data_IF_450333384154
#
_entry.id   IF_450333384154
#
_cell.length_a   1.000
_cell.length_b   1.000
_cell.length_c   1.000
_cell.angle_alpha   90.00
_cell.angle_beta   90.00
_cell.angle_gamma   90.00
#
_symmetry.space_group_name_H-M   'P 1'
#
loop_
_entity.id
_entity.type
_entity.pdbx_description
1 polymer ?
#
# COMPACT_ATOMS: atom_id res chain seq x y z
N UNK A 1 -19.75 0.79 30.87
CA UNK A 1 -18.55 0.45 29.98
C UNK A 1 -19.21 0.46 28.51
N UNK A 2 -18.88 1.67 28.23
CA UNK A 2 -19.55 1.86 26.73
C UNK A 2 -18.08 1.33 26.15
N UNK A 3 -18.65 0.25 24.91
CA UNK A 3 -17.30 0.25 24.13
C UNK A 3 -17.82 1.29 23.33
N UNK A 4 -16.31 2.19 23.08
CA UNK A 4 -16.53 3.09 21.86
C UNK A 4 -16.53 2.55 20.82
N UNK A 5 -17.70 2.48 20.15
CA UNK A 5 -18.05 1.70 19.16
C UNK A 5 -17.29 2.48 18.14
N UNK A 6 -15.74 2.14 17.58
CA UNK A 6 -15.53 2.67 16.30
C UNK A 6 -15.70 2.13 15.20
N UNK A 7 -16.40 2.53 14.52
CA UNK A 7 -17.10 2.64 13.10
C UNK A 7 -16.07 1.66 12.55
N UNK A 8 -16.60 0.52 11.94
CA UNK A 8 -16.18 -0.51 11.24
C UNK A 8 -15.02 0.10 10.03
N UNK A 9 -16.06 1.44 9.69
CA UNK A 9 -15.29 2.19 8.27
C UNK A 9 -14.25 3.09 9.12
N UNK A 10 -13.94 3.11 10.16
CA UNK A 10 -13.09 4.35 10.27
C UNK A 10 -11.71 3.68 10.12
N UNK A 11 -10.79 4.49 9.13
CA UNK A 11 -9.89 3.99 8.70
C UNK A 11 -10.03 3.26 7.41
N UNK A 12 -10.96 2.63 7.16
CA UNK A 12 -11.30 2.18 5.44
C UNK A 12 -10.64 3.34 4.82
N UNK A 13 -9.75 3.11 4.00
CA UNK A 13 -9.42 3.91 2.78
C UNK A 13 -9.31 3.17 1.44
N UNK A 14 -10.26 3.93 0.71
CA UNK A 14 -10.78 3.58 -0.48
C UNK A 14 -9.61 3.97 -1.79
N UNK A 15 -8.81 4.47 -1.16
CA UNK A 15 -7.59 4.56 -2.52
C UNK A 15 -6.64 3.39 -2.01
N UNK A 16 -6.46 3.15 -1.00
CA UNK A 16 -5.87 2.02 -1.06
C UNK A 16 -6.72 0.60 -1.46
N UNK A 17 -7.70 0.79 -1.34
CA UNK A 17 -8.14 -0.68 -1.16
C UNK A 17 -8.50 -1.38 -2.42
N UNK A 18 -7.93 -0.39 -3.44
CA UNK A 18 -8.05 -1.50 -5.17
C UNK A 18 -7.22 -1.97 -5.10
N UNK A 19 -6.96 -3.24 -5.58
CA UNK A 19 -6.08 -4.62 -5.35
C UNK A 19 -4.80 -4.60 -5.75
N UNK A 20 -4.32 -3.79 -6.87
CA UNK A 20 -3.02 -2.99 -6.85
C UNK A 20 -2.24 -2.81 -6.38
N UNK A 21 -3.23 -1.79 -5.54
CA UNK A 21 -2.63 -0.26 -4.78
C UNK A 21 -2.57 -0.70 -3.49
N UNK A 22 -2.80 -1.57 -3.26
CA UNK A 22 -3.27 -2.69 -1.40
C UNK A 22 -1.61 -3.38 -1.91
N UNK A 23 -1.51 -4.08 -2.89
CA UNK A 23 -0.83 -4.51 -2.93
C UNK A 23 1.36 -3.98 -2.90
N UNK A 24 0.72 -2.87 -4.16
CA UNK A 24 1.71 -1.89 -3.79
C UNK A 24 1.99 -1.55 -2.15
N UNK A 25 1.33 -0.84 -1.53
CA UNK A 25 1.42 -0.44 -0.12
C UNK A 25 1.86 -2.02 0.57
N UNK A 26 1.38 -3.13 0.62
CA UNK A 26 1.85 -4.49 1.34
C UNK A 26 3.02 -4.53 1.02
N UNK A 27 3.92 -4.89 -0.82
CA UNK A 27 5.10 -4.63 -1.32
C UNK A 27 5.81 -4.26 -0.34
N UNK A 28 5.86 -2.33 -0.65
CA UNK A 28 6.83 -1.20 0.20
C UNK A 28 6.72 -1.28 1.97
N UNK A 29 5.27 -2.00 2.23
CA UNK A 29 5.70 -2.03 3.94
C UNK A 29 6.48 -3.04 4.39
N UNK A 30 6.52 -4.46 3.84
CA UNK A 30 7.53 -5.54 4.02
C UNK A 30 8.99 -4.93 3.36
N UNK A 31 9.14 -4.41 2.73
CA UNK A 31 10.38 -4.27 2.03
C UNK A 31 11.04 -2.92 2.53
N UNK A 32 10.43 -1.78 2.94
CA UNK A 32 10.77 -0.75 3.48
C UNK A 32 10.82 0.21 2.14
N UNK A 33 11.51 -0.20 1.21
CA UNK A 33 12.02 0.18 -0.53
C UNK A 33 12.15 -0.72 -1.39
N UNK A 34 11.35 -0.10 -2.53
CA UNK A 34 11.55 -1.46 -3.66
C UNK A 34 11.76 -0.43 -4.87
N UNK A 35 12.72 -1.35 -5.79
CA UNK A 35 12.62 -0.65 -7.19
C UNK A 35 11.57 -0.50 -8.06
N UNK A 36 10.48 0.46 -8.79
CA UNK A 36 9.69 -0.10 -9.87
C UNK A 36 9.71 -1.30 -10.58
N UNK A 37 10.61 -1.66 -10.93
CA UNK A 37 10.86 -2.87 -12.35
C UNK A 37 10.75 -3.60 -10.66
N UNK A 38 11.29 -4.14 -9.69
CA UNK A 38 10.83 -5.37 -9.01
C UNK A 38 9.31 -5.33 -8.82
N UNK A 39 9.07 -4.23 -8.27
CA UNK A 39 7.34 -3.83 -8.36
C UNK A 39 6.93 -4.38 -9.08
N UNK A 40 6.84 -4.34 -10.26
CA UNK A 40 6.16 -4.34 -11.47
C UNK A 40 6.25 -5.88 -11.94
N UNK A 41 7.41 -7.14 -11.55
CA UNK A 41 7.69 -8.30 -11.76
C UNK A 41 6.57 -8.83 -10.74
N UNK A 42 7.02 -8.13 -9.24
CA UNK A 42 6.30 -9.22 -8.21
C UNK A 42 4.33 -9.01 -8.02
N UNK A 43 4.04 -7.62 -9.00
CA UNK A 43 2.73 -7.60 -9.02
C UNK A 43 2.08 -8.48 -10.46
N UNK A 44 3.20 -8.65 -11.41
CA UNK A 44 2.75 -9.15 -12.57
C UNK A 44 1.92 -8.32 -13.57
N UNK A 45 2.17 -6.95 -13.24
CA UNK A 45 1.14 -5.53 -14.25
C UNK A 45 2.29 -5.13 -15.46
N UNK A 46 1.76 -4.09 -15.88
CA UNK A 46 2.73 -3.63 -16.96
C UNK A 46 3.22 -2.56 -16.27
N UNK A 47 4.55 -1.77 -16.79
CA UNK A 47 4.70 -0.55 -16.21
C UNK A 47 3.90 0.41 -16.43
N UNK A 48 2.94 0.68 -17.40
CA UNK A 48 1.19 1.93 -17.51
C UNK A 48 0.86 1.29 -16.60
N UNK A 49 0.43 -0.30 -16.06
CA UNK A 49 -0.87 -0.12 -15.05
C UNK A 49 -0.04 0.09 -13.83
N UNK A 50 1.45 -0.25 -13.37
CA UNK A 50 1.60 0.18 -12.20
C UNK A 50 2.10 1.90 -11.95
N UNK A 51 2.58 2.71 -13.05
CA UNK A 51 2.47 4.09 -13.12
C UNK A 51 1.43 5.06 -12.67
N UNK A 52 0.20 4.49 -13.15
CA UNK A 52 -1.26 4.96 -12.93
C UNK A 52 -1.24 4.77 -10.98
N UNK A 53 -1.22 3.57 -10.79
CA UNK A 53 -1.13 3.25 -9.46
C UNK A 53 -0.50 3.72 -8.31
N UNK A 54 0.61 4.04 -8.98
CA UNK A 54 1.60 4.47 -7.67
C UNK A 54 1.15 6.05 -7.72
N UNK A 55 1.08 6.67 -9.27
CA UNK A 55 0.68 8.54 -9.11
C UNK A 55 -0.39 8.66 -8.56
N UNK A 56 -1.63 7.94 -8.32
CA UNK A 56 -2.52 7.80 -6.90
C UNK A 56 -2.16 7.61 -5.79
N UNK A 57 -1.30 6.87 -5.93
CA UNK A 57 -0.45 6.71 -4.19
C UNK A 57 0.33 7.70 -3.64
N UNK A 58 0.88 8.51 -4.60
CA UNK A 58 1.83 9.49 -4.49
C UNK A 58 0.80 11.08 -4.46
N UNK A 59 -0.47 11.01 -5.00
CA UNK A 59 -0.97 12.21 -5.09
C UNK A 59 -1.76 12.41 -3.39
N UNK A 60 -2.29 11.36 -3.41
CA UNK A 60 -2.85 10.94 -1.99
C UNK A 60 -1.86 11.01 -0.64
N UNK A 61 -0.51 11.14 -0.97
CA UNK A 61 1.16 11.17 -0.20
C UNK A 61 1.00 10.09 0.43
N UNK A 62 0.90 9.05 -0.11
CA UNK A 62 1.42 7.56 0.68
C UNK A 62 2.73 6.66 0.45
N UNK A 63 2.53 7.03 -1.08
CA UNK A 63 3.60 6.63 -1.72
C UNK A 63 4.59 7.91 -2.18
N UNK A 64 6.27 7.67 -2.10
CA UNK A 64 7.05 9.02 -2.86
C UNK A 64 7.95 8.14 -3.53
N UNK A 65 8.57 8.49 -4.77
CA UNK A 65 9.36 7.99 -5.65
C UNK A 65 10.80 9.00 -5.59
N UNK A 66 11.96 7.88 -5.52
CA UNK A 66 13.40 8.63 -6.27
C UNK A 66 13.93 8.00 -7.02
N UNK A 67 14.93 9.06 -7.87
CA UNK A 67 16.01 8.45 -9.00
C UNK A 67 16.84 7.97 -8.07
N UNK A 68 17.66 7.21 -8.70
CA UNK A 68 18.76 6.91 -7.65
C UNK A 68 19.93 6.49 -8.91
N UNK A 69 21.25 6.62 -8.86
CA UNK A 69 21.73 6.06 -10.20
C UNK A 69 22.64 4.80 -9.55
N UNK A 70 22.55 3.88 -9.94
CA UNK A 70 23.24 2.20 -9.56
C UNK A 70 23.63 1.61 -10.60
N UNK A 71 25.09 1.30 -11.03
CA UNK A 71 25.73 0.72 -11.99
C UNK A 71 25.35 1.57 -13.33
N UNK A 72 25.60 2.83 -13.21
CA UNK A 72 25.59 3.46 -14.43
C UNK A 72 24.11 3.59 -14.94
N UNK A 73 22.96 3.05 -14.32
CA UNK A 73 21.60 2.82 -15.17
C UNK A 73 20.47 3.80 -13.77
N UNK A 74 19.85 5.27 -14.89
CA UNK A 74 19.00 5.77 -13.79
C UNK A 74 17.71 4.29 -13.05
N UNK A 75 17.95 4.87 -11.84
CA UNK A 75 16.13 3.77 -11.27
C UNK A 75 15.83 4.48 -10.39
N UNK A 76 13.96 3.96 -10.42
CA UNK A 76 13.01 4.64 -9.73
C UNK A 76 12.84 3.29 -8.45
N UNK A 77 13.25 4.68 -7.32
CA UNK A 77 12.70 4.04 -6.48
C UNK A 77 11.38 4.19 -5.72
N UNK A 78 10.64 3.28 -5.20
CA UNK A 78 9.42 3.52 -4.38
C UNK A 78 9.44 2.85 -2.97
N UNK A 79 8.87 4.16 -1.97
CA UNK A 79 8.32 3.63 -0.72
C UNK A 79 7.22 4.48 -0.16
N UNK A 80 6.78 3.42 0.97
CA UNK A 80 5.73 4.23 1.80
C UNK A 80 6.42 5.57 2.63
N UNK A 81 5.60 6.61 2.59
CA UNK A 81 5.45 8.11 3.39
C UNK A 81 5.35 7.64 4.34
N UNK A 82 5.62 8.17 5.97
CA UNK A 82 5.36 8.19 7.24
C UNK A 82 3.46 7.62 7.01
N UNK A 83 2.79 8.88 6.23
CA UNK A 83 1.43 8.76 6.28
C UNK A 83 0.74 7.59 5.29
N UNK A 84 1.27 6.88 4.31
CA UNK A 84 1.16 6.10 3.87
C UNK A 84 1.15 4.66 4.22
N UNK A 85 2.19 4.04 5.42
CA UNK A 85 2.30 3.33 6.25
C UNK A 85 1.42 3.50 7.82
N UNK A 86 1.01 4.42 7.96
CA UNK A 86 0.09 4.53 9.04
C UNK A 86 -1.52 4.52 8.36
N UNK A 87 -1.81 4.86 7.28
CA UNK A 87 -3.14 5.04 6.43
C UNK A 87 -3.20 3.36 6.05
N UNK A 88 -2.02 2.55 5.51
CA UNK A 88 -2.38 1.25 5.23
C UNK A 88 -1.98 0.24 6.37
N UNK A 89 -1.73 0.62 7.61
CA UNK A 89 -2.46 -0.23 9.31
C UNK A 89 -3.41 0.48 9.58
N UNK A 90 -3.80 1.17 9.45
CA UNK A 90 -5.18 2.01 9.63
C UNK A 90 -6.38 0.54 8.62
N UNK A 91 -6.16 1.08 7.43
CA UNK A 91 -6.75 0.19 6.33
C UNK A 91 -6.75 -1.63 6.42
N UNK A 92 -6.00 -2.22 7.07
CA UNK A 92 -5.77 -3.27 7.45
C UNK A 92 -6.64 -3.59 9.17
N UNK A 93 -6.62 -2.59 10.04
CA UNK A 93 -7.14 -2.82 10.85
C UNK A 93 -8.60 -2.75 10.68
N UNK A 94 -9.19 -1.57 9.51
CA UNK A 94 -10.45 -1.35 9.43
C UNK A 94 -11.02 -2.84 8.51
N UNK A 95 -10.49 -3.20 7.70
CA UNK A 95 -10.44 -4.74 6.82
C UNK A 95 -10.86 -5.68 8.22
N UNK A 96 -9.75 -5.54 9.33
CA UNK A 96 -9.99 -6.75 10.22
C UNK A 96 -11.49 -6.68 10.80
N UNK A 97 -11.54 -5.50 11.24
CA UNK A 97 -12.90 -5.19 11.85
C UNK A 97 -13.84 -5.53 10.93
N UNK A 98 -14.44 -5.44 10.05
CA UNK A 98 -15.48 -5.46 9.05
C UNK A 98 -15.76 -7.03 8.97
N UNK A 99 -14.53 -7.76 8.48
CA UNK A 99 -14.58 -9.15 8.19
C UNK A 99 -15.03 -9.74 9.67
N UNK A 100 -14.33 -8.74 10.81
CA UNK A 100 -14.58 -9.41 11.92
C UNK A 100 -13.30 -10.98 12.48
N UNK A 101 -13.27 -11.57 13.53
CA UNK A 101 -13.35 -12.84 13.57
C UNK A 101 -13.32 -13.93 12.93
N UNK A 102 -12.71 -14.39 12.09
CA UNK A 102 -13.27 -15.09 11.07
C UNK A 102 -13.21 -16.75 11.70
N UNK A 103 -14.29 -17.18 12.40
CA UNK A 103 -14.11 -18.16 12.71
C UNK A 103 -13.93 -19.55 11.80
N UNK A 104 -12.23 -19.56 11.93
CA UNK A 104 -11.62 -20.82 11.34
C UNK A 104 -11.79 -21.44 12.33
N UNK A 105 -12.84 -22.32 11.87
CA UNK A 105 -13.74 -23.77 12.48
C UNK A 105 -12.20 -24.72 12.98
N UNK A 106 -11.80 -25.60 13.46
CA UNK A 106 -10.67 -26.54 13.78
C UNK A 106 -10.17 -27.06 12.44
#
# INVERSE_FOLDING_TARGET
MSADAHDPLEGFDTTIHAPNRLRVCALLEAAGEAEFGLVQQQLGVSASVLSKHVTVLMDAGYVEQRKAVRDTRQRVWLRLTRRGRDAYREHLAALRAIVGPSDSGP
#
